data_IF_251175276731
#
_entry.id   IF_251175276731
#
_cell.length_a   1.000
_cell.length_b   1.000
_cell.length_c   1.000
_cell.angle_alpha   90.00
_cell.angle_beta   90.00
_cell.angle_gamma   90.00
#
_symmetry.space_group_name_H-M   'P 1'
#
loop_
_entity.id
_entity.type
_entity.pdbx_description
1 polymer ?
#
# COMPACT_ATOMS: atom_id res chain seq x y z
N UNK A 1 10.27 1.01 -14.33
CA UNK A 1 10.49 0.94 -13.05
C UNK A 1 8.83 0.75 -12.53
N UNK A 2 8.57 -0.76 -12.27
CA UNK A 2 7.26 -1.05 -11.88
C UNK A 2 7.01 -1.16 -10.32
N UNK A 3 5.83 0.03 -10.87
CA UNK A 3 5.18 0.43 -9.42
C UNK A 3 4.63 -1.00 -8.43
N UNK A 4 5.30 -1.28 -7.37
CA UNK A 4 4.74 -3.14 -7.04
C UNK A 4 4.00 -2.87 -5.82
N UNK A 5 3.79 -1.61 -5.19
CA UNK A 5 3.14 -0.83 -3.81
C UNK A 5 2.05 -0.34 -4.78
N UNK A 6 1.62 0.10 -5.59
CA UNK A 6 0.17 0.63 -6.12
C UNK A 6 -0.60 -1.05 -6.43
N UNK A 7 0.59 -2.03 -7.29
CA UNK A 7 -0.31 -2.86 -7.83
C UNK A 7 -0.77 -3.70 -6.93
N UNK A 8 0.03 -4.08 -5.92
CA UNK A 8 -0.29 -5.39 -4.29
C UNK A 8 -1.66 -4.18 -4.00
N UNK A 9 -1.62 -2.74 -3.31
CA UNK A 9 -2.65 -2.46 -2.75
C UNK A 9 -3.97 -2.88 -3.64
N UNK A 10 -3.86 -2.19 -5.39
CA UNK A 10 -4.49 -2.17 -5.93
C UNK A 10 -5.10 -3.84 -6.05
N UNK A 11 -4.53 -5.02 -6.53
CA UNK A 11 -5.08 -5.98 -6.16
C UNK A 11 -5.87 -6.30 -5.14
N UNK A 12 -5.66 -6.55 -3.98
CA UNK A 12 -5.74 -6.56 -2.43
C UNK A 12 -7.44 -5.77 -2.94
N UNK A 13 -7.39 -4.69 -2.59
CA UNK A 13 -8.60 -3.66 -3.34
C UNK A 13 -9.86 -3.90 -3.97
N UNK A 14 -9.17 -5.09 -4.87
CA UNK A 14 -9.73 -5.45 -6.45
C UNK A 14 -10.57 -6.89 -5.69
N UNK A 15 -9.88 -7.59 -4.98
CA UNK A 15 -10.15 -8.89 -4.63
C UNK A 15 -11.40 -8.64 -3.68
N UNK A 16 -11.30 -7.70 -2.88
CA UNK A 16 -12.54 -6.90 -1.93
C UNK A 16 -13.48 -6.50 -1.89
N UNK A 17 -13.45 -5.57 -3.17
CA UNK A 17 -14.64 -5.15 -3.72
C UNK A 17 -14.55 -3.50 -2.93
N UNK A 18 -13.17 -3.01 -1.99
CA UNK A 18 -13.27 -1.69 -2.04
C UNK A 18 -12.81 -0.64 -2.75
N UNK A 19 -13.84 0.17 -2.33
CA UNK A 19 -13.70 1.30 -3.41
C UNK A 19 -12.02 2.32 -3.80
N UNK A 20 -11.83 2.19 -4.93
CA UNK A 20 -10.61 2.81 -5.26
C UNK A 20 -10.46 3.72 -5.88
N UNK A 21 -10.98 5.05 -5.13
CA UNK A 21 -11.13 6.38 -5.26
C UNK A 21 -9.39 7.00 -6.06
N UNK A 22 -9.74 7.70 -7.22
CA UNK A 22 -8.60 8.42 -7.60
C UNK A 22 -7.43 9.27 -6.09
N UNK A 23 -7.63 9.80 -5.11
CA UNK A 23 -7.72 10.14 -3.54
C UNK A 23 -6.54 8.76 -2.97
N UNK A 24 -7.01 8.17 -2.97
CA UNK A 24 -6.57 6.48 -2.33
C UNK A 24 -5.23 6.06 -3.48
N UNK A 25 -5.77 6.11 -4.68
CA UNK A 25 -4.63 5.86 -5.54
C UNK A 25 -3.34 6.91 -5.77
N UNK A 26 -3.56 8.34 -5.38
CA UNK A 26 -2.54 9.52 -5.36
C UNK A 26 -1.81 9.29 -4.17
N UNK A 27 -2.57 8.68 -2.94
CA UNK A 27 -1.82 8.50 -1.57
C UNK A 27 -0.84 7.06 -1.36
N UNK A 28 -1.42 6.05 -2.34
CA UNK A 28 -0.66 4.85 -2.95
C UNK A 28 0.54 5.19 -3.04
N UNK A 29 0.46 6.35 -4.01
CA UNK A 29 1.63 6.73 -5.57
C UNK A 29 2.50 7.65 -4.02
N UNK A 30 2.10 8.37 -3.71
CA UNK A 30 2.93 9.32 -2.42
C UNK A 30 3.42 8.09 -1.34
N UNK A 31 3.02 7.47 -1.04
CA UNK A 31 3.66 6.74 -0.16
C UNK A 31 4.75 6.00 -0.64
N UNK A 32 4.58 5.34 -1.88
CA UNK A 32 5.30 4.29 -2.64
C UNK A 32 6.35 4.96 -3.28
N UNK A 33 6.41 6.77 -3.23
CA UNK A 33 7.47 7.21 -3.80
C UNK A 33 8.32 7.81 -2.85
N UNK A 34 7.54 8.11 -1.48
CA UNK A 34 8.93 8.21 -0.18
C UNK A 34 9.45 7.40 0.04
N UNK A 35 8.89 6.09 -0.12
CA UNK A 35 9.57 4.61 0.02
C UNK A 35 10.84 4.08 -0.90
N UNK A 36 10.41 4.43 -1.77
CA UNK A 36 11.58 4.47 -3.10
C UNK A 36 12.72 5.65 -3.09
N UNK A 37 12.53 6.85 -2.55
CA UNK A 37 13.61 7.60 -2.28
C UNK A 37 13.69 7.45 -0.35
N UNK A 38 13.34 6.56 -0.05
CA UNK A 38 14.03 5.81 1.42
C UNK A 38 13.99 7.41 2.06
N UNK A 39 12.98 7.95 2.12
CA UNK A 39 12.22 8.74 3.20
C UNK A 39 11.65 8.52 3.97
N UNK A 40 10.69 7.19 4.36
CA UNK A 40 10.03 6.68 5.16
C UNK A 40 10.69 5.14 4.57
N UNK A 41 10.38 4.04 6.43
CA UNK A 41 10.88 2.49 6.07
C UNK A 41 9.38 1.55 5.47
N UNK A 42 9.60 0.39 5.57
CA UNK A 42 8.71 -0.37 4.75
C UNK A 42 7.36 0.19 5.85
N UNK A 43 7.71 -0.36 7.33
CA UNK A 43 6.79 -0.35 8.53
C UNK A 43 5.68 1.04 8.56
N UNK A 44 6.94 2.24 8.32
CA UNK A 44 5.86 3.40 7.97
C UNK A 44 5.30 3.84 6.86
N UNK A 45 5.28 2.73 5.78
CA UNK A 45 4.69 2.86 4.36
C UNK A 45 3.50 2.12 4.60
N UNK A 46 3.46 0.57 5.52
CA UNK A 46 2.44 0.07 5.98
C UNK A 46 1.92 0.87 6.85
N UNK A 47 2.43 1.47 7.94
CA UNK A 47 1.49 2.28 8.72
C UNK A 47 0.44 3.05 8.31
N UNK A 48 0.84 4.12 7.01
CA UNK A 48 0.54 5.00 6.31
C UNK A 48 -0.62 4.53 5.45
N UNK A 49 -0.82 3.52 4.53
CA UNK A 49 -1.43 2.49 4.48
C UNK A 49 -2.57 2.06 5.37
N UNK A 50 -2.32 1.58 6.49
CA UNK A 50 -2.89 1.35 7.42
C UNK A 50 -4.50 2.56 8.19
N UNK A 51 -3.79 3.51 8.33
CA UNK A 51 -4.23 4.82 8.75
C UNK A 51 -5.32 5.33 7.18
N UNK A 52 -4.62 5.03 5.67
CA UNK A 52 -5.65 5.52 4.60
C UNK A 52 -6.74 4.85 4.63
N UNK A 53 -6.70 3.12 4.65
CA UNK A 53 -7.39 2.27 4.21
C UNK A 53 -8.01 1.58 5.98
N UNK A 54 -7.50 1.51 6.51
CA UNK A 54 -7.92 1.82 8.02
C UNK A 54 -8.50 -0.23 8.38
N UNK A 55 -9.98 0.00 8.39
CA UNK A 55 -10.66 -1.50 8.54
C UNK A 55 -11.11 -2.20 6.72
N UNK A 56 -11.09 -1.70 5.73
CA UNK A 56 -11.41 -2.22 4.52
C UNK A 56 -10.02 -3.14 4.09
N UNK A 57 -8.88 -3.20 4.57
CA UNK A 57 -8.12 -3.84 4.75
C UNK A 57 -8.01 -4.54 6.12
N UNK A 58 -7.80 -5.50 5.85
CA UNK A 58 -7.65 -6.47 7.56
C UNK A 58 -5.88 -6.47 7.50
N UNK A 59 -5.89 -7.53 8.65
CA UNK A 59 -4.69 -7.74 9.53
C UNK A 59 -3.65 -8.29 8.38
N UNK A 60 -3.94 -9.31 7.68
CA UNK A 60 -3.58 -10.44 6.79
C UNK A 60 -2.98 -9.07 5.69
N UNK A 61 -3.66 -8.40 5.37
CA UNK A 61 -3.90 -7.90 4.15
C UNK A 61 -2.46 -6.78 3.81
N UNK A 62 -2.46 -6.18 5.47
CA UNK A 62 -1.34 -5.50 5.49
C UNK A 62 -0.44 -6.06 5.34
N UNK A 63 0.07 -7.79 6.22
CA UNK A 63 1.07 -8.16 6.21
C UNK A 63 1.59 -8.99 4.91
N UNK A 64 0.78 -9.24 4.09
CA UNK A 64 1.00 -9.36 2.69
C UNK A 64 1.68 -8.24 1.94
N UNK A 65 1.31 -6.84 2.31
CA UNK A 65 1.60 -5.89 1.56
C UNK A 65 3.79 -5.38 2.33
N UNK A 66 3.72 -5.76 2.93
CA UNK A 66 5.00 -5.71 3.91
C UNK A 66 5.78 -6.79 3.47
N UNK A 67 5.24 -7.76 3.39
CA UNK A 67 6.34 -9.61 2.69
C UNK A 67 6.04 -9.06 1.28
N UNK A 68 5.58 -8.65 0.56
CA UNK A 68 5.65 -7.60 -0.95
C UNK A 68 6.78 -7.19 -0.60
N UNK A 69 7.02 -5.78 0.04
CA UNK A 69 7.39 -4.82 0.11
C UNK A 69 9.45 -5.48 0.36
N UNK A 70 9.35 -6.48 1.40
CA UNK A 70 10.63 -6.43 1.54
C UNK A 70 11.44 -7.58 0.77
N UNK A 71 10.63 -8.33 -0.09
CA UNK A 71 11.05 -8.90 -0.99
C UNK A 71 11.68 -8.54 -2.73
N UNK A 72 11.31 -7.17 -2.55
CA UNK A 72 12.21 -6.01 -3.74
C UNK A 72 13.45 -5.98 -3.25
#
# INVERSE_FOLDING_TARGET
MNSNLKNTVKNLTDRKKIDWSSFRSDKVREIERELDNGKISIDDAVGRLRDEFGSDLGKYDYQEIKTALERR
#
